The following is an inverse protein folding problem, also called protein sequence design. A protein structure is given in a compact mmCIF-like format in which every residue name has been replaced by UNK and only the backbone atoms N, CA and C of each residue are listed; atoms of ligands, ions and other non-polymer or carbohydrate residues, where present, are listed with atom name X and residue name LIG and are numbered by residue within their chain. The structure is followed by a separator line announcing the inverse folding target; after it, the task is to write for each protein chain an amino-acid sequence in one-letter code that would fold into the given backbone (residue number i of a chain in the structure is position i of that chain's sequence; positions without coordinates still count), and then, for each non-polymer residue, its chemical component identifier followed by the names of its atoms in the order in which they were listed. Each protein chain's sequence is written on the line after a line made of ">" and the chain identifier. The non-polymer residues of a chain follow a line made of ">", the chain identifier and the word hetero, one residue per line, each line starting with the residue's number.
data_IF_691944676466
#
_entry.id   IF_691944676466
#
_cell.length_a   1.000
_cell.length_b   1.000
_cell.length_c   1.000
_cell.angle_alpha   90.00
_cell.angle_beta   90.00
_cell.angle_gamma   90.00
#
_symmetry.space_group_name_H-M   'P 1'
#
loop_
_entity.id
_entity.type
_entity.pdbx_description
1 polymer ?
#
# COMPACT_ATOMS: atom_id res chain seq x y z
N UNK A 1 66.75 7.20 -12.61
CA UNK A 1 65.45 7.83 -12.37
C UNK A 1 64.04 7.13 -13.21
N UNK A 2 63.70 6.30 -12.70
CA UNK A 2 62.20 5.18 -13.64
C UNK A 2 61.36 5.36 -12.81
N UNK A 3 60.32 6.15 -12.75
CA UNK A 3 59.03 6.41 -12.01
C UNK A 3 58.75 4.91 -12.92
N UNK A 4 57.55 4.33 -11.33
CA UNK A 4 56.90 3.47 -11.42
C UNK A 4 55.53 4.04 -11.16
N UNK A 5 55.09 4.22 -12.42
CA UNK A 5 53.27 4.72 -11.99
C UNK A 5 52.36 3.38 -11.49
N UNK A 6 52.17 3.82 -10.46
CA UNK A 6 51.34 2.84 -9.39
C UNK A 6 49.92 3.08 -10.21
N UNK A 7 49.48 2.70 -10.68
CA UNK A 7 48.04 2.57 -11.20
C UNK A 7 47.23 2.31 -10.19
N UNK A 8 46.53 3.32 -9.51
CA UNK A 8 45.71 3.01 -8.51
C UNK A 8 43.83 2.02 -9.21
N UNK A 9 43.73 1.21 -9.45
CA UNK A 9 42.38 0.81 -9.83
C UNK A 9 41.37 1.01 -8.76
N UNK A 10 40.67 2.35 -8.82
CA UNK A 10 39.56 2.64 -8.82
C UNK A 10 38.48 1.12 -8.68
N UNK A 11 37.75 0.31 -7.60
CA UNK A 11 37.13 -0.40 -7.86
C UNK A 11 35.72 0.25 -7.71
N UNK A 12 35.05 0.83 -8.49
CA UNK A 12 33.75 1.56 -8.48
C UNK A 12 32.91 0.65 -8.52
N UNK A 13 32.69 0.35 -6.87
CA UNK A 13 31.37 -0.59 -6.26
C UNK A 13 29.78 -0.26 -7.43
N UNK A 14 29.40 -0.88 -8.39
CA UNK A 14 28.30 -0.64 -9.05
C UNK A 14 27.40 -1.15 -8.04
N UNK A 15 26.95 0.05 -7.39
CA UNK A 15 25.10 -0.22 -6.64
C UNK A 15 24.71 -0.75 -8.00
N UNK A 16 23.80 -1.85 -7.66
CA UNK A 16 22.86 -2.37 -8.64
C UNK A 16 21.65 -1.30 -8.44
N UNK A 17 21.77 -0.47 -9.45
CA UNK A 17 21.11 0.24 -9.53
C UNK A 17 19.65 -0.53 -10.16
N UNK A 18 18.53 -1.30 -9.60
CA UNK A 18 17.23 -1.46 -10.35
C UNK A 18 16.74 -0.83 -11.19
N UNK A 19 17.02 -0.76 -12.21
CA UNK A 19 16.31 -0.38 -13.29
C UNK A 19 15.06 -0.74 -13.66
N UNK A 20 14.34 0.25 -13.33
CA UNK A 20 12.73 -0.24 -13.42
C UNK A 20 12.61 -0.33 -15.12
N UNK A 21 11.30 -1.04 -15.33
CA UNK A 21 11.13 -1.58 -16.82
C UNK A 21 10.55 -0.94 -17.31
N UNK A 22 11.53 0.49 -18.19
CA UNK A 22 10.68 1.33 -18.76
C UNK A 22 9.26 0.73 -19.83
N UNK A 23 9.50 -0.14 -20.57
CA UNK A 23 9.16 -0.74 -21.39
C UNK A 23 7.49 -1.63 -20.85
N UNK A 24 7.31 -1.70 -19.49
CA UNK A 24 6.69 -2.43 -18.74
C UNK A 24 5.80 -1.16 -18.39
N UNK A 25 6.33 -0.62 -17.22
CA UNK A 25 6.19 0.95 -16.86
C UNK A 25 4.63 1.65 -17.85
N UNK A 26 5.31 1.86 -19.32
CA UNK A 26 4.58 2.31 -20.32
C UNK A 26 3.32 1.41 -20.53
N UNK A 27 3.63 0.52 -20.65
CA UNK A 27 2.31 -0.86 -21.15
C UNK A 27 1.18 -0.40 -19.94
N UNK A 28 1.70 -0.67 -18.70
CA UNK A 28 1.36 -0.40 -17.23
C UNK A 28 0.42 0.98 -17.79
N UNK A 29 0.98 2.30 -18.32
CA UNK A 29 0.79 3.30 -18.33
C UNK A 29 -1.01 3.68 -19.46
N UNK A 30 -0.25 2.72 -20.97
CA UNK A 30 -1.45 3.18 -21.78
C UNK A 30 -3.10 1.84 -21.38
N UNK A 31 -2.34 1.15 -20.21
CA UNK A 31 -3.87 0.44 -19.54
C UNK A 31 -4.25 0.73 -18.58
N UNK A 32 -4.29 2.18 -18.12
CA UNK A 32 -5.05 2.91 -17.54
C UNK A 32 -6.47 3.72 -18.82
N UNK A 33 -7.29 3.58 -17.99
CA UNK A 33 -8.82 4.08 -18.38
C UNK A 33 -9.30 4.83 -17.46
N UNK A 34 -10.24 5.65 -17.93
CA UNK A 34 -10.65 6.34 -16.98
C UNK A 34 -12.80 5.85 -17.02
N UNK A 35 -13.15 5.95 -15.86
CA UNK A 35 -14.50 5.42 -15.82
C UNK A 35 -15.68 6.85 -15.22
N UNK A 36 -16.56 7.22 -16.54
CA UNK A 36 -17.36 7.90 -16.38
C UNK A 36 -18.77 8.12 -16.03
N UNK A 37 -19.49 8.77 -15.73
CA UNK A 37 -21.30 8.60 -15.68
C UNK A 37 -21.53 10.02 -15.39
N UNK A 38 -23.25 10.01 -16.03
CA UNK A 38 -23.59 11.46 -15.21
C UNK A 38 -24.46 11.11 -14.39
N UNK A 39 -24.35 11.75 -12.76
CA UNK A 39 -25.46 11.67 -11.78
C UNK A 39 -26.64 12.21 -11.92
N UNK A 40 -27.30 11.39 -11.13
CA UNK A 40 -29.27 12.10 -11.45
C UNK A 40 -28.93 13.49 -11.13
N UNK A 41 -28.25 14.54 -10.82
CA UNK A 41 -28.26 15.96 -11.06
C UNK A 41 -27.58 16.69 -11.63
N UNK A 42 -26.94 15.79 -12.78
CA UNK A 42 -26.87 15.73 -14.48
C UNK A 42 -25.41 16.19 -14.30
N UNK A 43 -24.34 15.92 -13.54
CA UNK A 43 -22.99 15.97 -12.90
C UNK A 43 -21.92 15.31 -13.66
N UNK A 44 -20.74 15.63 -14.12
CA UNK A 44 -20.16 14.12 -14.87
C UNK A 44 -19.31 13.71 -13.22
N UNK A 45 -19.54 12.37 -13.10
CA UNK A 45 -18.81 11.81 -12.17
C UNK A 45 -17.80 10.91 -13.12
N UNK A 46 -16.56 10.87 -11.94
CA UNK A 46 -15.61 10.21 -12.56
C UNK A 46 -14.35 9.87 -11.95
N UNK A 47 -14.02 8.35 -12.07
CA UNK A 47 -12.69 7.67 -11.58
C UNK A 47 -11.29 6.83 -12.52
N UNK A 48 -10.85 5.92 -12.44
CA UNK A 48 -10.03 5.25 -12.99
C UNK A 48 -10.73 4.07 -13.28
N UNK A 49 -9.55 3.21 -13.87
CA UNK A 49 -9.83 1.92 -13.73
C UNK A 49 -8.45 1.12 -14.50
N UNK A 50 -8.40 0.12 -14.71
CA UNK A 50 -7.33 -0.82 -15.12
C UNK A 50 -7.60 -1.94 -15.89
N UNK A 51 -6.72 -2.08 -17.18
CA UNK A 51 -6.88 -3.07 -18.14
C UNK A 51 -6.62 -4.30 -17.49
N UNK A 52 -7.52 -5.48 -17.21
CA UNK A 52 -6.68 -6.62 -16.39
C UNK A 52 -6.99 -7.92 -17.25
N UNK A 53 -8.29 -7.81 -18.21
CA UNK A 53 -8.39 -9.21 -19.08
C UNK A 53 -8.58 -8.62 -20.33
N UNK A 54 -8.92 -10.26 -21.19
CA UNK A 54 -9.53 -9.46 -22.50
C UNK A 54 -10.89 -9.10 -22.55
N UNK A 55 -11.13 -7.62 -22.99
CA UNK A 55 -12.06 -7.13 -22.69
C UNK A 55 -12.64 -6.88 -21.40
N UNK A 56 -12.11 -6.98 -20.46
CA UNK A 56 -12.06 -6.69 -18.87
C UNK A 56 -10.90 -5.63 -18.40
N UNK A 57 -12.34 -4.81 -17.62
CA UNK A 57 -11.73 -3.68 -16.82
C UNK A 57 -12.01 -3.42 -15.06
N UNK A 58 -10.80 -3.83 -14.47
CA UNK A 58 -11.16 -3.70 -12.67
C UNK A 58 -11.53 -1.94 -12.50
N UNK A 59 -12.12 -1.66 -11.50
CA UNK A 59 -12.13 -0.57 -11.01
C UNK A 59 -12.25 -0.88 -9.23
N UNK A 60 -13.04 0.51 -8.63
CA UNK A 60 -13.71 0.59 -7.09
C UNK A 60 -15.16 0.23 -7.58
N UNK A 61 -16.31 -0.69 -7.06
CA UNK A 61 -17.25 -0.17 -7.11
C UNK A 61 -18.02 1.51 -6.77
N UNK A 62 -17.48 1.72 -5.75
CA UNK A 62 -17.79 3.05 -5.21
C UNK A 62 -17.81 4.03 -6.11
N UNK A 63 -17.19 4.07 -7.42
CA UNK A 63 -17.35 4.78 -8.40
C UNK A 63 -18.24 4.52 -9.43
N UNK A 64 -18.92 3.15 -9.37
CA UNK A 64 -20.17 3.06 -10.11
C UNK A 64 -21.42 2.97 -9.80
N UNK A 65 -21.84 3.82 -8.23
CA UNK A 65 -22.64 4.42 -7.05
C UNK A 65 -23.53 5.22 -7.72
N UNK A 66 -23.09 6.24 -8.10
CA UNK A 66 -23.73 7.68 -8.76
C UNK A 66 -23.88 7.46 -10.25
N UNK A 67 -23.97 6.54 -10.87
CA UNK A 67 -24.47 6.51 -12.69
C UNK A 67 -25.47 5.69 -13.00
N UNK A 68 -26.32 5.98 -13.87
CA UNK A 68 -27.26 4.55 -14.19
C UNK A 68 -26.70 4.36 -15.41
N UNK A 69 -25.65 4.89 -16.39
CA UNK A 69 -25.21 4.65 -17.01
C UNK A 69 -23.52 4.94 -17.18
N UNK A 70 -22.81 4.30 -16.66
CA UNK A 70 -21.20 4.23 -16.78
C UNK A 70 -20.83 4.07 -18.35
N UNK A 71 -19.54 4.36 -18.76
CA UNK A 71 -19.10 4.05 -20.08
C UNK A 71 -17.02 4.25 -18.89
N UNK A 72 -16.62 3.47 -19.88
CA UNK A 72 -15.22 3.52 -19.68
C UNK A 72 -14.85 4.43 -21.25
N UNK A 73 -13.59 4.94 -20.74
CA UNK A 73 -13.20 5.90 -21.85
C UNK A 73 -11.11 5.92 -21.60
N UNK A 74 -11.08 5.75 -22.56
CA UNK A 74 -9.19 6.07 -22.89
C UNK A 74 -9.07 7.03 -24.36
N UNK A 75 -8.51 8.08 -23.83
CA UNK A 75 -8.82 9.31 -24.67
C UNK A 75 -10.39 9.63 -24.90
N UNK A 76 -10.05 9.59 -26.42
CA UNK A 76 -11.37 10.06 -27.31
C UNK A 76 -12.15 9.01 -27.45
N UNK A 77 -11.55 8.01 -26.86
CA UNK A 77 -12.09 6.15 -27.35
C UNK A 77 -13.32 6.33 -26.23
N UNK A 78 -14.61 5.52 -26.71
CA UNK A 78 -15.40 5.39 -25.44
C UNK A 78 -15.38 4.55 -25.80
N UNK A 79 -16.08 3.07 -24.99
CA UNK A 79 -16.16 1.66 -24.52
C UNK A 79 -17.45 1.69 -23.50
N UNK A 80 -18.70 0.98 -24.39
CA UNK A 80 -19.99 0.34 -23.65
C UNK A 80 -19.41 -0.70 -22.46
N UNK A 81 -20.71 -0.77 -21.16
CA UNK A 81 -20.20 -1.49 -20.58
C UNK A 81 -20.97 -2.32 -20.29
N UNK A 82 -21.12 -3.93 -20.97
CA UNK A 82 -21.72 -4.82 -20.96
C UNK A 82 -22.79 -5.44 -19.68
N UNK A 83 -21.62 -5.85 -18.87
CA UNK A 83 -21.86 -6.06 -17.46
C UNK A 83 -20.63 -5.91 -16.23
N UNK A 84 -21.19 -5.99 -15.11
CA UNK A 84 -20.36 -6.16 -14.13
C UNK A 84 -20.37 -7.04 -12.95
N UNK A 85 -18.91 -7.30 -12.29
CA UNK A 85 -19.28 -8.52 -11.55
C UNK A 85 -18.26 -7.87 -10.30
N UNK A 86 -19.51 -7.54 -8.80
CA UNK A 86 -19.15 -6.61 -8.14
C UNK A 86 -18.85 -7.64 -6.59
N UNK A 87 -17.45 -6.83 -6.23
CA UNK A 87 -17.61 -7.39 -4.86
C UNK A 87 -17.67 -6.21 -3.94
N UNK A 88 -18.76 -5.79 -3.21
CA UNK A 88 -18.85 -4.68 -2.93
C UNK A 88 -18.18 -4.50 -1.27
N UNK A 89 -18.07 -5.59 -0.60
CA UNK A 89 -17.33 -5.05 0.21
C UNK A 89 -16.07 -5.05 0.62
N UNK A 90 -15.02 -5.95 -0.75
CA UNK A 90 -13.51 -5.46 -1.10
C UNK A 90 -13.39 -4.28 -1.79
N UNK A 91 -14.95 -3.54 -2.31
CA UNK A 91 -14.96 -2.68 -3.25
C UNK A 91 -13.94 -2.78 -4.62
N UNK A 92 -14.03 -3.69 -5.42
CA UNK A 92 -13.61 -4.36 -6.38
C UNK A 92 -14.47 -4.79 -7.42
N UNK A 93 -15.20 -4.20 -8.17
CA UNK A 93 -15.96 -4.17 -9.36
C UNK A 93 -15.04 -4.57 -10.69
N UNK A 94 -15.36 -5.47 -11.34
CA UNK A 94 -14.82 -6.09 -12.44
C UNK A 94 -15.81 -6.05 -13.80
N UNK A 95 -15.84 -5.03 -14.78
CA UNK A 95 -16.09 -4.52 -15.87
C UNK A 95 -15.87 -5.04 -16.96
N UNK A 96 -16.97 -5.76 -17.69
CA UNK A 96 -16.86 -6.74 -19.10
C UNK A 96 -17.33 -5.18 -20.12
N UNK A 97 -16.04 -5.19 -21.56
CA UNK A 97 -16.79 -4.29 -22.09
C UNK A 97 -17.34 -4.89 -23.83
N UNK A 98 -17.83 -3.96 -24.28
CA UNK A 98 -17.68 -4.14 -25.71
C UNK A 98 -16.43 -3.71 -26.67
N UNK A 99 -15.73 -4.41 -27.44
CA UNK A 99 -14.25 -4.22 -28.42
C UNK A 99 -13.62 -3.57 -27.82
N UNK A 100 -12.77 -3.58 -26.51
CA UNK A 100 -12.16 -3.07 -25.98
C UNK A 100 -10.34 -3.33 -26.27
N UNK A 101 -10.66 -4.82 -26.66
CA UNK A 101 -9.24 -5.43 -27.73
C UNK A 101 -7.52 -4.74 -27.60
N UNK A 102 -7.77 -4.28 -26.47
CA UNK A 102 -6.60 -4.34 -25.55
C UNK A 102 -5.77 -5.54 -24.49
N UNK A 103 -4.18 -5.01 -24.77
CA UNK A 103 -3.46 -6.28 -23.88
C UNK A 103 -3.45 -5.34 -22.30
N UNK A 104 -3.98 -7.01 -21.19
CA UNK A 104 -3.86 -6.80 -20.04
C UNK A 104 -2.50 -6.45 -19.70
N UNK A 105 -2.16 -5.75 -18.15
CA UNK A 105 -1.16 -5.92 -17.66
C UNK A 105 -1.10 -7.25 -16.87
N UNK A 106 0.06 -7.82 -16.22
CA UNK A 106 0.55 -8.38 -15.98
C UNK A 106 0.06 -8.25 -14.24
N UNK A 107 -0.50 -8.67 -13.33
CA UNK A 107 -1.42 -9.17 -12.38
C UNK A 107 0.15 -9.44 -11.00
N UNK A 108 0.57 -9.00 -10.15
CA UNK A 108 1.49 -9.12 -9.24
C UNK A 108 0.55 -9.73 -8.02
N UNK A 109 1.47 -9.86 -6.63
CA UNK A 109 0.97 -10.57 -5.86
C UNK A 109 1.54 -9.07 -4.56
N UNK A 110 0.23 -8.54 -3.72
CA UNK A 110 0.66 -7.67 -2.91
C UNK A 110 1.53 -8.24 -1.74
N UNK A 111 1.43 -9.89 -1.35
CA UNK A 111 2.59 -10.43 -0.58
C UNK A 111 3.65 -10.32 -0.69
N UNK A 112 4.20 -10.29 -1.99
CA UNK A 112 5.86 -10.01 -2.97
C UNK A 112 5.89 -8.95 -2.32
N UNK A 113 5.29 -7.68 -1.49
CA UNK A 113 5.70 -6.29 -1.03
C UNK A 113 6.22 -6.13 0.10
N UNK A 114 7.63 -5.59 0.32
CA UNK A 114 8.01 -5.47 1.65
C UNK A 114 8.30 -3.38 1.45
N UNK A 115 8.13 -3.23 3.04
CA UNK A 115 8.15 -1.99 3.37
C UNK A 115 9.12 -1.44 3.07
N UNK A 116 9.16 -0.15 2.51
CA UNK A 116 10.28 0.81 1.65
C UNK A 116 10.10 0.37 -0.24
N UNK A 117 9.80 -0.52 -0.58
CA UNK A 117 9.47 -0.50 -1.72
C UNK A 117 9.12 0.51 -2.67
N UNK A 118 10.04 0.65 -4.19
CA UNK A 118 9.15 1.40 -4.64
C UNK A 118 7.82 0.87 -5.16
N UNK A 119 6.53 2.01 -5.54
CA UNK A 119 5.92 2.01 -6.21
C UNK A 119 5.46 2.59 -6.97
N UNK A 120 4.81 2.40 -8.32
CA UNK A 120 3.55 3.73 -9.08
C UNK A 120 2.61 3.81 -9.11
N UNK A 121 1.66 4.40 -8.56
CA UNK A 121 0.06 4.70 -8.91
C UNK A 121 0.02 5.37 -10.27
N UNK A 122 -0.65 4.66 -11.19
CA UNK A 122 -0.96 5.34 -12.18
C UNK A 122 -2.54 5.62 -12.36
N UNK A 123 -2.83 6.77 -12.46
CA UNK A 123 -4.60 7.12 -12.40
C UNK A 123 -5.14 8.62 -13.24
N UNK A 124 -6.37 8.79 -13.47
CA UNK A 124 -6.98 9.79 -13.60
C UNK A 124 -7.37 11.03 -12.27
N UNK A 125 -6.09 10.92 -11.58
CA UNK A 125 -6.49 11.81 -10.54
C UNK A 125 -6.83 13.25 -10.93
N UNK A 126 -7.91 14.02 -10.44
CA UNK A 126 -8.39 15.05 -10.46
C UNK A 126 -9.75 14.89 -11.89
N UNK A 127 -9.47 14.29 -12.84
CA UNK A 127 -10.43 13.63 -14.20
C UNK A 127 -9.47 14.17 -15.29
N UNK A 128 -8.32 14.32 -14.38
CA UNK A 128 -7.27 14.60 -16.34
C UNK A 128 -7.36 13.70 -17.04
N UNK A 129 -7.00 14.30 -18.25
CA UNK A 129 -7.50 13.72 -20.00
C UNK A 129 -6.72 12.15 -20.09
N UNK A 130 -5.41 12.94 -19.42
CA UNK A 130 -4.37 11.59 -19.57
C UNK A 130 -4.06 10.67 -18.19
N UNK A 131 -3.82 9.51 -17.81
CA UNK A 131 -3.45 9.24 -16.73
C UNK A 131 -1.96 9.64 -16.28
N UNK A 132 -2.44 10.21 -14.65
CA UNK A 132 -1.04 10.89 -14.31
C UNK A 132 -0.19 9.75 -13.65
N UNK A 133 1.09 9.78 -13.01
CA UNK A 133 1.70 8.76 -12.11
C UNK A 133 2.26 9.58 -11.31
N UNK A 134 2.01 9.05 -10.28
CA UNK A 134 2.14 9.15 -8.64
C UNK A 134 3.48 7.96 -7.99
N UNK A 135 4.86 9.09 -7.94
CA UNK A 135 5.94 7.81 -7.44
C UNK A 135 6.00 7.93 -5.60
N UNK A 136 5.60 6.31 -5.01
CA UNK A 136 5.64 6.21 -3.92
C UNK A 136 6.32 5.02 -3.16
N UNK A 137 6.39 4.60 -1.87
CA UNK A 137 6.72 3.44 -1.69
C UNK A 137 6.09 2.47 -0.94
N UNK A 138 5.81 1.35 -0.23
CA UNK A 138 5.49 0.58 0.77
C UNK A 138 5.20 1.07 2.07
N UNK A 139 4.61 1.42 2.73
CA UNK A 139 4.13 1.44 4.17
C UNK A 139 4.06 0.16 4.42
N UNK A 140 3.08 -0.51 4.71
CA UNK A 140 2.82 -1.54 5.60
C UNK A 140 1.66 -2.35 4.80
N UNK A 141 1.31 -3.50 5.14
CA UNK A 141 0.91 -4.29 4.54
C UNK A 141 0.01 -5.35 5.52
N UNK A 142 -1.41 -4.89 5.06
CA UNK A 142 -2.80 -5.95 6.37
C UNK A 142 -3.11 -6.80 5.62
N UNK A 143 -2.60 -8.63 6.33
CA UNK A 143 -3.52 -9.47 5.66
C UNK A 143 -4.69 -9.59 5.78
N UNK A 144 -5.45 -9.96 4.73
CA UNK A 144 -7.02 -9.85 4.61
C UNK A 144 -7.54 -10.82 3.42
N UNK A 145 -8.18 -11.80 3.55
CA UNK A 145 -8.51 -12.45 2.68
C UNK A 145 -8.00 -13.26 1.87
N UNK A 146 -6.27 -13.69 1.98
CA UNK A 146 -5.09 -14.33 1.16
C UNK A 146 -4.64 -13.01 0.28
N UNK A 147 -4.58 -12.14 0.73
CA UNK A 147 -3.91 -10.70 -0.06
C UNK A 147 -3.14 -9.76 1.21
N UNK A 148 -2.31 -8.85 1.10
CA UNK A 148 -2.36 -7.75 1.74
C UNK A 148 -2.85 -6.39 1.37
N UNK A 149 -3.96 -5.93 2.22
CA UNK A 149 -3.97 -4.15 1.65
C UNK A 149 -2.81 -3.65 1.81
N UNK A 150 -2.58 -2.68 0.68
CA UNK A 150 -1.78 -2.06 1.22
C UNK A 150 -1.45 -0.68 1.10
N UNK A 151 -0.51 -0.29 2.45
CA UNK A 151 -1.09 1.28 2.65
C UNK A 151 0.74 2.02 2.52
N UNK A 152 0.29 2.46 1.05
CA UNK A 152 1.45 3.03 0.46
C UNK A 152 1.58 4.69 0.64
N UNK A 153 3.09 5.16 0.40
CA UNK A 153 2.84 6.83 0.12
C UNK A 153 2.29 8.09 -1.16
N UNK A 154 2.10 6.65 -2.12
CA UNK A 154 2.10 7.33 -3.45
C UNK A 154 0.43 7.87 -3.39
N UNK A 155 0.62 9.47 -3.10
CA UNK A 155 -0.42 10.31 -3.15
C UNK A 155 -1.23 10.20 -4.12
N UNK A 156 -2.98 10.30 -3.73
CA UNK A 156 -3.98 10.76 -4.61
C UNK A 156 -4.84 11.27 -4.30
N UNK A 157 -5.92 12.24 -5.53
CA UNK A 157 -6.56 13.38 -5.34
C UNK A 157 -7.78 12.30 -5.63
N UNK A 158 -9.16 13.17 -5.72
CA UNK A 158 -10.14 12.68 -6.34
C UNK A 158 -10.57 12.45 -7.56
N UNK A 159 -10.94 11.57 -8.07
CA UNK A 159 -10.70 10.95 -9.71
C UNK A 159 -9.81 9.78 -9.51
N UNK A 160 -8.72 9.31 -8.92
CA UNK A 160 -7.66 8.21 -8.68
C UNK A 160 -8.48 7.22 -8.70
N UNK A 161 -9.50 7.02 -7.67
CA UNK A 161 -9.90 5.63 -7.36
C UNK A 161 -10.40 4.67 -8.16
N UNK A 162 -10.22 3.59 -8.40
CA UNK A 162 -9.76 2.55 -9.03
C UNK A 162 -8.52 2.74 -9.53
N UNK A 163 -7.49 3.27 -9.49
CA UNK A 163 -6.17 3.54 -10.19
C UNK A 163 -5.70 2.39 -10.45
N UNK A 164 -4.41 2.28 -11.24
CA UNK A 164 -3.66 1.27 -10.56
C UNK A 164 -2.22 1.46 -9.78
N UNK A 165 -1.84 0.25 -8.90
CA UNK A 165 -0.25 0.69 -7.86
C UNK A 165 0.50 -0.25 -8.26
N UNK A 166 1.60 -0.03 -9.27
CA UNK A 166 2.43 -0.64 -10.28
C UNK A 166 3.62 -1.27 -9.06
N UNK A 167 4.31 -2.21 -9.07
CA UNK A 167 5.35 -2.27 -8.63
C UNK A 167 6.77 -1.83 -10.09
N UNK A 168 7.94 -1.67 -9.71
CA UNK A 168 8.97 -1.06 -10.96
C UNK A 168 8.93 -2.06 -12.10
N UNK A 169 7.99 -3.48 -11.99
CA UNK A 169 8.32 -4.41 -12.93
C UNK A 169 7.38 -4.12 -14.03
N UNK A 170 6.22 -3.35 -13.71
CA UNK A 170 5.16 -2.84 -13.92
C UNK A 170 3.85 -3.99 -13.72
N UNK A 171 3.84 -4.90 -12.78
CA UNK A 171 3.05 -5.47 -12.78
C UNK A 171 1.97 -4.60 -11.32
N UNK A 172 0.71 -5.14 -12.08
CA UNK A 172 -0.26 -4.62 -10.94
C UNK A 172 -0.52 -5.59 -9.55
N UNK A 173 -0.08 -4.19 -8.90
CA UNK A 173 0.08 -4.88 -7.20
C UNK A 173 -1.27 -4.57 -6.68
N UNK A 174 -1.70 -3.48 -6.97
CA UNK A 174 -3.06 -3.02 -6.16
C UNK A 174 -3.96 -2.08 -6.63
N UNK A 175 -5.26 -2.10 -6.18
CA UNK A 175 -6.53 -0.72 -6.96
C UNK A 175 -6.32 0.20 -5.70
N UNK A 176 -5.76 1.44 -6.36
CA UNK A 176 -5.81 2.20 -5.27
C UNK A 176 -7.36 2.97 -4.89
N UNK A 177 -7.90 2.85 -3.82
CA UNK A 177 -9.24 2.75 -3.13
C UNK A 177 -9.90 3.99 -2.57
N UNK A 178 -9.06 3.94 -1.07
CA UNK A 178 -9.62 5.15 -0.12
C UNK A 178 -8.15 5.65 0.53
N UNK A 179 -8.42 6.83 1.33
CA UNK A 179 -7.26 7.52 2.16
C UNK A 179 -8.25 7.57 3.56
N UNK A 180 -7.54 7.43 4.88
CA UNK A 180 -7.93 8.18 5.82
C UNK A 180 -7.60 9.62 5.85
N UNK A 181 -8.55 10.50 6.28
CA UNK A 181 -8.87 11.62 6.52
C UNK A 181 -7.77 12.03 8.12
N UNK A 182 -6.90 12.92 8.02
CA UNK A 182 -5.90 13.68 8.16
C UNK A 182 -4.19 12.93 8.66
N UNK A 183 -3.98 11.64 7.85
CA UNK A 183 -2.99 10.61 7.80
C UNK A 183 -2.32 10.34 6.79
N UNK A 184 -2.82 11.15 5.81
CA UNK A 184 -2.00 10.92 4.33
C UNK A 184 -1.71 9.78 4.18
N UNK A 185 -2.68 8.62 4.63
CA UNK A 185 -2.19 7.19 4.40
C UNK A 185 -3.76 6.59 3.08
N UNK A 186 -2.50 6.38 1.97
CA UNK A 186 -3.45 6.18 0.60
C UNK A 186 -3.54 4.30 0.74
N UNK A 187 -4.67 4.22 0.60
CA UNK A 187 -4.86 2.66 0.78
C UNK A 187 -5.56 2.02 -0.67
N UNK A 188 -4.79 0.52 -1.04
CA UNK A 188 -4.90 -0.36 -2.23
C UNK A 188 -5.18 -1.74 -1.71
N UNK A 189 -6.00 -1.93 -2.54
CA UNK A 189 -7.06 -3.38 -2.38
C UNK A 189 -5.75 -4.16 -3.27
N UNK A 190 -5.72 -5.27 -2.94
CA UNK A 190 -4.83 -6.48 -3.14
C UNK A 190 -5.07 -6.81 -4.82
N UNK A 191 -4.37 -6.50 -5.45
CA UNK A 191 -5.13 -6.86 -7.40
C UNK A 191 -5.12 -8.24 -7.47
N UNK A 192 -4.56 -9.64 -6.61
CA UNK A 192 -4.73 -10.75 -7.11
C UNK A 192 -6.18 -10.94 -6.74
N UNK A 193 -7.23 -10.39 -6.01
CA UNK A 193 -8.54 -10.01 -5.44
C UNK A 193 -9.10 -10.57 -6.85
N UNK A 194 -8.55 -9.83 -7.76
CA UNK A 194 -9.47 -9.82 -9.32
C UNK A 194 -9.52 -11.21 -9.61
N UNK A 195 -8.67 -12.26 -9.44
CA UNK A 195 -9.29 -13.37 -9.68
C UNK A 195 -10.34 -14.23 -9.02
N UNK A 196 -10.88 -13.66 -8.14
CA UNK A 196 -12.21 -13.99 -7.07
C UNK A 196 -13.33 -13.45 -7.73
N UNK A 197 -13.00 -12.10 -8.38
CA UNK A 197 -14.33 -11.24 -8.79
C UNK A 197 -15.24 -12.23 -10.09
N UNK A 198 -14.35 -13.02 -10.58
CA UNK A 198 -14.66 -13.75 -12.06
C UNK A 198 -15.49 -14.55 -11.87
N UNK A 199 -15.67 -15.23 -10.12
CA UNK A 199 -16.27 -16.21 -9.87
C UNK A 199 -18.21 -16.02 -9.16
N UNK A 200 -18.09 -14.29 -9.10
CA UNK A 200 -19.18 -13.67 -8.60
C UNK A 200 -20.26 -13.68 -9.84
N UNK A 201 -21.48 -13.26 -9.56
CA UNK A 201 -22.69 -13.42 -10.58
C UNK A 201 -22.91 -12.50 -11.45
N UNK A 202 -22.84 -12.14 -12.62
CA UNK A 202 -22.80 -11.16 -13.65
C UNK A 202 -23.76 -10.05 -13.45
N UNK A 203 -24.00 -8.76 -13.17
CA UNK A 203 -24.80 -7.59 -13.23
C UNK A 203 -25.01 -6.79 -14.42
N UNK A 204 -25.72 -6.26 -14.27
CA UNK A 204 -26.14 -5.29 -15.69
C UNK A 204 -27.09 -4.13 -15.49
N UNK A 205 -27.30 -4.30 -13.92
CA UNK A 205 -27.90 -3.06 -13.63
C UNK A 205 -27.03 -2.13 -13.05
N UNK A 206 -27.21 -0.68 -13.28
CA UNK A 206 -26.39 0.21 -12.45
C UNK A 206 -27.43 1.58 -11.98
N UNK A 207 -27.09 1.80 -10.70
CA UNK A 207 -25.98 1.99 -10.43
C UNK A 207 -25.93 0.97 -9.07
N UNK A 208 -24.69 0.82 -8.97
CA UNK A 208 -23.99 -0.87 -8.41
C UNK A 208 -24.64 -0.28 -6.59
N UNK A 209 -24.86 -0.89 -5.80
CA UNK A 209 -25.37 -0.36 -4.42
C UNK A 209 -24.93 -1.64 -3.75
N UNK A 210 -24.32 -0.91 -2.32
CA UNK A 210 -23.71 -1.72 -1.15
C UNK A 210 -22.67 -0.76 -0.21
N UNK A 211 -22.08 -0.88 0.55
CA UNK A 211 -20.91 -0.22 0.95
C UNK A 211 -19.74 -1.43 1.37
N UNK A 212 -18.67 -0.61 1.09
CA UNK A 212 -17.14 -1.17 1.37
C UNK A 212 -17.02 -1.31 2.65
N UNK A 213 -15.81 -2.44 2.90
CA UNK A 213 -15.33 -2.46 4.69
C UNK A 213 -14.66 -1.31 5.31
N UNK A 214 -14.12 0.00 4.03
CA UNK A 214 -13.73 1.11 4.93
C UNK A 214 -14.87 2.28 5.05
N UNK A 215 -15.91 1.79 4.90
CA UNK A 215 -17.11 2.74 4.54
C UNK A 215 -18.17 2.38 6.28
N UNK A 216 -17.85 1.52 6.32
CA UNK A 216 -18.60 1.10 7.89
C UNK A 216 -18.55 1.33 9.14
N UNK A 217 -19.37 1.51 10.06
CA UNK A 217 -19.56 2.01 11.08
C UNK A 217 -17.45 1.57 12.14
N UNK A 218 -17.31 2.16 12.74
CA UNK A 218 -16.12 2.25 13.36
C UNK A 218 -16.23 0.70 14.00
N UNK A 219 -17.48 0.14 14.66
CA UNK A 219 -17.03 -1.48 15.53
C UNK A 219 -17.21 -2.40 14.45
N UNK A 220 -17.49 -2.17 13.09
CA UNK A 220 -17.45 -2.92 12.25
C UNK A 220 -16.16 -3.11 11.56
N UNK A 221 -15.59 -2.07 10.98
CA UNK A 221 -14.26 -2.15 10.29
C UNK A 221 -13.28 -3.01 10.96
N UNK A 222 -12.65 -3.66 9.70
CA UNK A 222 -11.34 -4.12 10.57
C UNK A 222 -10.67 -3.63 11.24
N UNK A 223 -9.49 -4.46 12.07
CA UNK A 223 -8.63 -3.38 13.10
C UNK A 223 -7.90 -2.88 12.91
N UNK A 224 -7.28 -3.15 11.73
CA UNK A 224 -6.15 -2.10 11.04
C UNK A 224 -6.74 -0.73 10.19
N UNK A 225 -8.40 -0.67 10.51
CA UNK A 225 -8.63 0.63 10.12
C UNK A 225 -9.16 1.49 11.49
N UNK A 226 -9.10 0.83 12.46
CA UNK A 226 -9.84 1.41 13.30
C UNK A 226 -8.31 2.02 14.77
N UNK A 227 -7.02 1.57 14.23
CA UNK A 227 -5.80 1.98 14.95
C UNK A 227 -5.79 3.57 14.32
N UNK A 228 -6.55 4.00 13.25
CA UNK A 228 -6.10 5.33 12.72
C UNK A 228 -6.59 6.98 13.19
N UNK A 229 -7.69 6.74 13.70
CA UNK A 229 -8.37 7.75 14.98
C UNK A 229 -7.49 7.94 16.16
N UNK A 230 -7.34 6.81 16.76
CA UNK A 230 -6.44 6.60 18.20
C UNK A 230 -5.25 7.28 17.89
N UNK A 231 -4.59 7.00 17.44
CA UNK A 231 -3.26 7.51 16.75
C UNK A 231 -2.65 8.79 16.22
N UNK A 232 -3.66 9.59 15.33
CA UNK A 232 -3.94 10.84 14.96
C UNK A 232 -4.40 11.88 15.99
N UNK A 233 -5.22 10.73 17.28
CA UNK A 233 -5.62 12.17 18.29
C UNK A 233 -4.55 11.60 19.02
N UNK A 234 -3.36 10.93 19.17
CA UNK A 234 -2.50 10.65 20.24
C UNK A 234 -3.11 9.72 21.55
N UNK A 235 -4.35 9.11 21.38
CA UNK A 235 -5.04 8.61 22.33
C UNK A 235 -4.95 7.38 22.56
N UNK A 236 -3.17 6.89 23.05
CA UNK A 236 -2.82 5.95 23.41
C UNK A 236 -3.39 4.73 24.07
N UNK A 237 -4.25 4.81 25.07
CA UNK A 237 -5.02 4.23 26.10
C UNK A 237 -6.37 3.60 24.97
N UNK A 238 -6.68 4.41 24.05
CA UNK A 238 -7.73 3.78 23.26
C UNK A 238 -7.51 2.88 22.37
N UNK A 239 -5.65 3.02 21.75
CA UNK A 239 -5.16 2.43 20.90
C UNK A 239 -4.80 0.96 21.43
N UNK A 240 -4.34 1.06 22.69
CA UNK A 240 -3.58 -0.04 23.20
C UNK A 240 -5.03 -1.08 23.51
N UNK A 241 -6.57 -0.59 23.71
CA UNK A 241 -8.13 -1.65 23.43
C UNK A 241 -8.13 -1.96 22.66
N UNK A 242 -8.00 -1.48 21.35
CA UNK A 242 -7.82 -1.82 20.16
C UNK A 242 -7.31 -2.68 19.78
N UNK A 243 -5.76 -2.96 19.88
CA UNK A 243 -4.60 -3.58 19.42
C UNK A 243 -4.78 -5.01 20.54
N UNK A 244 -4.90 -4.65 21.58
CA UNK A 244 -5.82 -5.75 22.60
C UNK A 244 -6.04 -6.81 21.81
N UNK A 245 -7.43 -6.63 21.81
CA UNK A 245 -8.53 -6.98 21.06
C UNK A 245 -8.12 -7.57 19.57
N UNK A 246 -7.31 -7.03 18.74
CA UNK A 246 -6.96 -7.68 17.69
C UNK A 246 -5.83 -8.14 18.21
N UNK A 247 -5.15 -8.36 19.18
CA UNK A 247 -3.60 -9.51 19.09
C UNK A 247 -4.58 -10.62 20.05
N UNK A 248 -6.24 -10.75 20.10
CA UNK A 248 -6.55 -11.54 20.38
C UNK A 248 -7.25 -12.52 19.47
N UNK A 249 -8.04 -11.94 18.64
CA UNK A 249 -8.46 -12.31 17.62
C UNK A 249 -7.34 -12.87 16.06
N UNK A 250 -6.47 -11.88 16.28
CA UNK A 250 -5.57 -12.36 15.14
C UNK A 250 -4.33 -12.40 16.02
N UNK A 251 -3.92 -13.43 16.74
CA UNK A 251 -2.59 -13.89 17.37
C UNK A 251 -0.90 -13.95 16.70
N UNK A 252 -1.64 -14.27 14.89
CA UNK A 252 -0.56 -14.65 14.08
C UNK A 252 -0.63 -13.57 13.05
N UNK A 253 -0.87 -11.90 13.23
CA UNK A 253 -0.84 -10.67 12.55
C UNK A 253 0.77 -10.37 13.45
N UNK A 254 1.26 -10.36 12.27
CA UNK A 254 2.50 -9.44 12.87
C UNK A 254 2.47 -7.86 13.02
N UNK A 255 1.19 -7.27 12.45
CA UNK A 255 1.09 -5.99 12.49
C UNK A 255 0.01 -5.24 13.88
N UNK A 256 -0.87 -6.35 14.16
CA UNK A 256 -1.67 -6.27 15.39
C UNK A 256 -0.40 -5.95 16.48
N UNK A 257 0.71 -6.96 16.64
CA UNK A 257 1.16 -6.93 17.79
C UNK A 257 2.27 -5.93 18.03
N UNK A 258 2.99 -5.72 16.63
CA UNK A 258 3.64 -4.68 16.38
C UNK A 258 3.16 -3.32 16.92
N UNK A 259 1.90 -2.95 16.49
CA UNK A 259 1.15 -1.56 16.86
C UNK A 259 0.17 -1.56 18.53
N UNK A 260 0.35 -2.76 18.97
CA UNK A 260 0.54 -3.12 20.41
C UNK A 260 1.64 -2.42 21.44
N UNK A 261 2.68 -2.86 21.04
CA UNK A 261 3.77 -2.72 21.49
C UNK A 261 4.11 -0.83 21.03
N UNK A 262 4.02 -0.23 19.80
CA UNK A 262 3.85 0.78 19.52
C UNK A 262 3.21 1.41 20.24
N UNK A 263 1.65 1.21 20.85
CA UNK A 263 0.99 1.84 21.80
C UNK A 263 1.34 2.35 23.63
N UNK A 264 2.34 1.09 23.86
CA UNK A 264 2.63 0.73 25.01
C UNK A 264 4.16 1.71 24.86
N UNK A 265 4.97 2.18 24.05
CA UNK A 265 5.67 2.40 24.15
C UNK A 265 5.50 3.96 23.68
N UNK A 266 4.70 4.87 23.04
CA UNK A 266 3.99 5.95 23.55
C UNK A 266 3.10 6.06 25.04
N UNK A 267 2.98 5.10 25.91
CA UNK A 267 2.71 4.99 27.16
C UNK A 267 4.06 5.24 28.49
N UNK A 268 5.45 4.85 27.52
CA UNK A 268 6.17 4.78 28.37
C UNK A 268 6.51 3.88 29.09
N UNK A 269 5.64 2.34 28.57
CA UNK A 269 6.08 1.28 29.14
C UNK A 269 6.74 0.55 28.24
N UNK A 270 8.30 0.56 28.45
CA UNK A 270 9.40 0.05 27.72
C UNK A 270 9.36 -1.12 27.70
N UNK A 271 9.31 -1.75 29.05
CA UNK A 271 9.67 -2.87 28.80
C UNK A 271 8.39 -4.31 28.35
N UNK A 272 7.55 -3.52 28.33
CA UNK A 272 5.76 -3.67 27.82
C UNK A 272 6.24 -4.17 26.41
N UNK A 273 6.67 -3.15 25.51
CA UNK A 273 6.86 -2.24 24.16
C UNK A 273 7.87 -3.58 23.58
N UNK A 274 8.65 -3.95 24.30
CA UNK A 274 9.78 -4.66 23.62
C UNK A 274 9.44 -5.91 23.78
N UNK A 275 8.47 -6.27 24.83
CA UNK A 275 7.76 -7.41 24.82
C UNK A 275 7.09 -7.92 23.40
N UNK A 276 6.01 -7.21 23.37
CA UNK A 276 5.15 -7.41 21.69
C UNK A 276 5.87 -6.71 20.91
N UNK A 277 7.17 -6.29 20.78
CA UNK A 277 7.50 -5.77 19.61
C UNK A 277 8.62 -7.42 19.16
N UNK A 278 8.80 -7.66 20.14
CA UNK A 278 9.85 -9.07 20.13
C UNK A 278 8.69 -10.36 20.04
N UNK A 279 7.21 -10.51 20.24
CA UNK A 279 6.14 -11.09 19.93
C UNK A 279 5.85 -10.85 18.29
N UNK A 280 5.70 -9.34 17.53
CA UNK A 280 5.58 -9.61 16.59
C UNK A 280 7.04 -10.48 15.57
N UNK A 281 8.26 -10.04 15.86
CA UNK A 281 9.39 -10.78 15.59
C UNK A 281 9.30 -12.27 15.75
N UNK A 282 8.68 -12.68 16.33
CA UNK A 282 8.42 -14.15 16.57
C UNK A 282 7.62 -14.41 15.05
N UNK A 283 6.62 -14.04 14.93
CA UNK A 283 5.88 -14.08 13.82
C UNK A 283 6.06 -13.89 12.39
N UNK A 284 6.91 -12.36 12.40
CA UNK A 284 7.73 -12.19 11.50
C UNK A 284 9.52 -11.81 11.41
N UNK A 285 9.91 -12.49 11.62
CA UNK A 285 11.75 -12.24 11.96
C UNK A 285 12.44 -11.14 10.62
N UNK A 286 11.43 -11.06 9.69
CA UNK A 286 11.77 -9.97 8.98
C UNK A 286 11.32 -8.70 9.03
N UNK A 287 10.31 -8.45 10.29
CA UNK A 287 9.70 -7.22 10.69
C UNK A 287 10.87 -6.39 10.89
N UNK A 288 11.30 -5.23 10.33
CA UNK A 288 12.34 -4.34 9.96
C UNK A 288 12.25 -3.06 10.57
N UNK A 289 10.76 -3.11 11.19
CA UNK A 289 10.22 -1.44 11.78
C UNK A 289 9.97 -2.28 13.68
N UNK A 290 9.59 -3.66 13.96
CA UNK A 290 9.98 -3.60 14.91
C UNK A 290 11.23 -4.02 15.53
N UNK A 291 12.15 -4.54 14.74
CA UNK A 291 13.46 -4.43 14.77
C UNK A 291 14.00 -2.87 15.09
N UNK A 292 14.03 -2.21 14.53
CA UNK A 292 14.18 -0.70 14.35
C UNK A 292 13.70 0.38 15.88
N UNK A 293 12.77 -0.21 16.33
CA UNK A 293 12.27 0.11 17.36
C UNK A 293 12.81 -0.96 18.67
N UNK A 294 13.04 -1.81 18.84
CA UNK A 294 13.70 -2.32 19.95
C UNK A 294 14.63 -1.98 19.76
N UNK A 295 15.73 -1.53 18.75
CA UNK A 295 17.40 -1.39 18.81
C UNK A 295 16.77 0.14 19.54
N UNK A 296 16.23 1.31 19.44
CA UNK A 296 15.59 1.88 20.27
C UNK A 296 15.71 2.50 21.33
N UNK A 297 14.62 1.24 21.83
CA UNK A 297 14.46 0.92 23.09
C UNK A 297 15.52 0.09 23.97
N UNK A 298 16.05 -0.48 23.32
CA UNK A 298 17.05 -1.16 24.21
C UNK A 298 18.41 -0.23 24.35
N UNK A 299 18.99 0.64 23.12
CA UNK A 299 19.88 1.78 23.44
C UNK A 299 19.09 2.83 24.36
N UNK A 300 18.12 3.08 24.68
CA UNK A 300 17.69 4.19 25.50
C UNK A 300 17.72 3.20 27.20
N UNK A 301 17.88 2.12 27.46
CA UNK A 301 18.05 1.09 28.25
C UNK A 301 19.59 1.17 28.74
N UNK A 302 20.30 1.70 28.08
CA UNK A 302 21.97 1.10 27.89
C UNK A 302 22.32 0.01 27.85
N UNK A 303 21.50 -0.75 26.83
CA UNK A 303 21.62 -2.37 26.48
C UNK A 303 22.52 -1.83 24.91
N UNK A 304 23.47 -1.42 24.88
CA UNK A 304 24.26 -0.75 24.26
C UNK A 304 24.52 -2.15 22.98
N UNK A 305 24.65 -3.34 23.78
CA UNK A 305 25.20 -4.89 22.72
C UNK A 305 24.43 -5.52 22.17
N UNK A 306 22.59 -5.31 22.47
CA UNK A 306 21.59 -5.89 21.88
C UNK A 306 21.39 -4.66 21.08
N UNK A 307 21.36 -3.14 21.49
CA UNK A 307 20.95 -2.62 19.87
C UNK A 307 22.35 -2.74 18.49
N UNK A 308 23.33 -2.44 19.23
CA UNK A 308 24.05 -3.17 18.25
C UNK A 308 24.10 -4.07 17.25
N UNK A 309 23.65 -5.11 17.94
CA UNK A 309 22.86 -6.72 17.40
C UNK A 309 22.04 -6.37 16.50
N UNK A 310 21.15 -6.18 16.71
CA UNK A 310 19.53 -5.25 16.52
C UNK A 310 20.46 -4.36 14.78
N UNK A 311 20.97 -3.20 14.99
CA UNK A 311 21.91 -2.69 13.67
C UNK A 311 22.50 -3.62 12.92
N UNK A 312 23.25 -4.67 13.13
CA UNK A 312 23.78 -5.41 12.08
C UNK A 312 22.65 -5.87 11.61
N UNK A 313 21.27 -6.59 12.23
CA UNK A 313 20.37 -7.26 11.33
C UNK A 313 20.06 -6.42 10.62
N UNK A 314 19.79 -5.17 11.02
CA UNK A 314 18.84 -4.21 9.78
C UNK A 314 19.41 -3.50 8.76
N UNK A 315 21.03 -3.85 8.67
CA UNK A 315 21.42 -3.67 8.06
C UNK A 315 21.54 -4.03 6.56
N UNK A 316 21.11 -5.88 6.70
CA UNK A 316 20.90 -6.88 6.04
C UNK A 316 19.26 -6.56 4.93
N UNK A 317 18.79 -6.37 6.53
CA UNK A 317 17.18 -6.64 6.19
C UNK A 317 16.56 -5.18 5.47
N UNK A 318 17.32 -4.25 5.93
CA UNK A 318 16.55 -2.61 5.50
C UNK A 318 17.47 -1.56 6.28
N UNK A 319 18.97 -1.50 5.46
CA UNK A 319 20.07 -0.49 5.11
C UNK A 319 19.56 0.64 5.49
N UNK A 320 18.19 1.44 5.14
CA UNK A 320 18.00 2.90 5.02
C UNK A 320 17.60 3.13 7.09
N UNK A 321 16.67 1.71 7.48
CA UNK A 321 16.55 1.68 9.10
C UNK A 321 18.17 1.51 9.73
N UNK A 322 18.53 0.90 9.33
CA UNK A 322 20.41 0.91 9.87
C UNK A 322 20.98 2.10 10.20
N UNK A 323 20.98 2.79 8.97
CA UNK A 323 21.79 4.11 8.88
C UNK A 323 20.91 4.82 9.87
N UNK A 324 19.88 4.87 9.74
CA UNK A 324 19.04 5.79 10.95
C UNK A 324 19.25 5.18 12.83
N UNK A 325 19.38 4.28 13.20
CA UNK A 325 19.74 3.79 14.16
C UNK A 325 20.70 3.68 14.25
N UNK A 326 22.15 3.65 12.93
CA UNK A 326 23.60 3.83 13.60
C UNK A 326 23.78 5.18 14.43
N UNK A 327 22.71 6.48 13.78
CA UNK A 327 23.17 7.62 13.72
C UNK A 327 22.42 8.41 15.10
N UNK A 328 21.25 7.25 15.98
CA UNK A 328 20.98 7.36 17.40
C UNK A 328 21.60 6.67 18.08
N UNK A 329 22.38 5.44 18.29
CA UNK A 329 23.27 4.62 18.93
C UNK A 329 24.12 5.52 19.07
N UNK A 330 24.71 5.99 18.32
CA UNK A 330 26.35 6.57 18.10
C UNK A 330 26.47 8.08 18.37
N UNK A 331 25.03 8.88 18.45
CA UNK A 331 25.31 10.16 18.87
C UNK A 331 25.66 10.53 20.76
N UNK A 332 26.83 10.30 20.80
CA UNK A 332 27.72 10.69 22.15
C UNK A 332 27.85 11.94 21.90
N UNK A 333 27.90 12.72 20.97
CA UNK A 333 28.61 14.46 20.88
C UNK A 333 28.13 15.14 20.11
N UNK A 334 27.60 14.68 18.83
CA UNK A 334 26.87 15.73 17.73
C UNK A 334 25.23 16.01 17.59
N UNK A 335 24.60 15.84 18.86
CA UNK A 335 23.53 16.06 19.23
C UNK A 335 23.11 17.20 20.04
N UNK A 336 24.15 17.72 20.77
CA UNK A 336 24.32 18.92 21.38
C UNK A 336 24.51 20.42 20.60
N UNK A 337 23.65 21.03 19.68
CA UNK A 337 23.79 21.91 19.31
C UNK A 337 22.34 22.60 18.99
#
# INVERSE_FOLDING_TARGET
>A
MGNLLKVLVLCTISLNAVAYDQAKLMHAWVSIVMIRGYTETGTLAYGSGVIVGENQVVTNCHVLRRTKQPWVSQGDTSYSIESVQANRWQDLCLLTLFQLNKKPVPIGSSKDLIKGQELAAMGHSSGSPAPLTTGGYMISGYDMDGGNIILSSAKFRLGASGSGLFDMKGNLVGINTFKTTGYGSYYSMPAEWIHKLKDLPVEKEFPIQGKALWEEDEERKPYFLKIAIPKVKEEWSTLIKVTEEWTEKEANNTEAWYEHGYANEMLNSIKEAIKYYKRALAIDSMNSDALFRIGILENSLGNTVEAKKILTSLNDLNPARADELDEIINCQDKCKK
#
